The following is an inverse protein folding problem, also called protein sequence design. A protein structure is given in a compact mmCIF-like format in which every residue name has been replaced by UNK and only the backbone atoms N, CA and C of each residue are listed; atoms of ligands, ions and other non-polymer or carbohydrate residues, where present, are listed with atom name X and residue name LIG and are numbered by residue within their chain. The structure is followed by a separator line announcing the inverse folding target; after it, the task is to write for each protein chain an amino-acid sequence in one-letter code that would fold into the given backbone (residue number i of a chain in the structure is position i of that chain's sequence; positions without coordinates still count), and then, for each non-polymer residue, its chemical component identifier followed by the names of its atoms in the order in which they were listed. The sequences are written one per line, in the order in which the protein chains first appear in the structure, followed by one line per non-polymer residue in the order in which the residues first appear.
data_IF_182141146613
#
_entry.id   IF_182141146613
#
_cell.length_a   1.000
_cell.length_b   1.000
_cell.length_c   1.000
_cell.angle_alpha   90.00
_cell.angle_beta   90.00
_cell.angle_gamma   90.00
#
_symmetry.space_group_name_H-M   'P 1'
#
loop_
_entity.id
_entity.type
_entity.pdbx_description
1 polymer ?
#
# COMPACT_ATOMS: atom_id res chain seq x y z
N UNK A 1 20.36 97.87 35.61
CA UNK A 1 19.19 97.40 35.88
C UNK A 1 18.36 96.57 35.07
N UNK A 2 19.17 95.12 34.78
CA UNK A 2 18.15 93.73 34.79
C UNK A 2 17.72 93.22 35.31
N UNK A 3 16.14 93.16 35.13
CA UNK A 3 15.36 91.72 36.18
C UNK A 3 15.20 90.82 35.07
N UNK A 4 15.97 90.06 35.11
CA UNK A 4 15.55 88.38 34.74
C UNK A 4 14.49 87.90 34.94
N UNK A 5 13.38 88.19 34.40
CA UNK A 5 12.22 87.26 34.78
C UNK A 5 12.05 85.74 34.29
N UNK A 6 12.32 84.55 35.18
CA UNK A 6 12.51 83.74 35.13
C UNK A 6 11.17 83.07 34.80
N UNK A 7 10.53 82.56 33.86
CA UNK A 7 9.17 82.29 33.75
C UNK A 7 9.34 80.82 33.66
N UNK A 8 8.69 80.46 34.91
CA UNK A 8 8.76 79.00 36.09
C UNK A 8 7.91 78.05 34.53
N UNK A 9 8.12 77.37 33.98
CA UNK A 9 7.51 76.65 33.26
C UNK A 9 7.20 75.31 34.03
N UNK A 10 6.39 74.99 34.69
CA UNK A 10 6.46 74.18 35.55
C UNK A 10 5.81 72.97 34.46
N UNK A 11 7.23 71.80 34.47
CA UNK A 11 7.25 70.21 33.95
C UNK A 11 6.27 69.54 34.50
N UNK A 12 4.53 70.06 34.61
CA UNK A 12 3.71 68.68 34.94
C UNK A 12 4.22 67.27 34.68
N UNK A 13 4.87 66.25 35.21
CA UNK A 13 4.75 64.92 35.18
C UNK A 13 3.78 64.54 35.16
N UNK A 14 2.72 64.13 34.39
CA UNK A 14 1.83 63.17 34.12
C UNK A 14 1.94 61.70 34.20
N UNK A 15 1.19 60.87 34.87
CA UNK A 15 1.62 59.90 35.11
C UNK A 15 0.12 59.21 34.32
N UNK A 16 0.64 58.49 33.01
CA UNK A 16 -0.45 58.08 32.35
C UNK A 16 -0.85 56.39 32.60
N UNK A 17 -1.64 55.93 33.49
CA UNK A 17 -1.94 54.32 33.91
C UNK A 17 -2.74 54.07 32.58
N UNK A 18 -1.94 53.01 32.02
CA UNK A 18 -3.19 52.26 31.01
C UNK A 18 -3.84 51.90 31.23
N UNK A 19 -4.77 51.19 31.46
CA UNK A 19 -5.27 49.83 32.17
C UNK A 19 -5.13 48.42 31.47
N UNK A 20 -4.50 47.90 32.44
CA UNK A 20 -4.19 46.72 31.28
C UNK A 20 -5.71 46.02 31.14
N UNK A 21 -5.48 45.48 29.58
CA UNK A 21 -6.85 44.65 29.02
C UNK A 21 -6.25 43.27 29.11
N UNK A 22 -6.74 42.96 30.29
CA UNK A 22 -6.90 41.45 30.67
C UNK A 22 -8.01 40.40 29.84
N UNK A 23 -7.48 39.47 29.18
CA UNK A 23 -8.76 38.68 28.28
C UNK A 23 -9.27 37.36 28.97
N UNK A 24 -10.07 37.55 29.46
CA UNK A 24 -10.15 36.32 30.59
C UNK A 24 -10.61 35.34 30.07
N UNK A 25 -10.95 34.72 28.61
CA UNK A 25 -10.88 33.99 27.90
C UNK A 25 -9.80 33.24 27.66
N UNK A 26 -8.92 34.55 27.20
CA UNK A 26 -7.17 33.79 26.81
C UNK A 26 -6.49 32.67 28.12
N UNK A 27 -6.83 33.73 29.28
CA UNK A 27 -5.86 33.47 30.61
C UNK A 27 -6.83 31.95 30.93
N UNK A 28 -7.67 32.00 30.82
CA UNK A 28 -8.55 30.79 30.89
C UNK A 28 -8.37 29.37 30.70
N UNK A 29 -8.12 29.66 29.16
CA UNK A 29 -8.02 28.53 27.64
C UNK A 29 -6.62 27.92 28.29
N UNK A 30 -5.17 29.13 27.97
CA UNK A 30 -4.15 28.84 28.85
C UNK A 30 -4.52 28.06 29.99
N UNK A 31 -4.99 28.03 30.85
CA UNK A 31 -4.76 27.35 32.59
C UNK A 31 -5.33 26.19 32.53
N UNK A 32 -6.80 26.07 31.88
CA UNK A 32 -6.85 24.78 31.14
C UNK A 32 -6.20 23.98 30.25
N UNK A 33 -5.58 23.63 29.29
CA UNK A 33 -4.65 23.43 28.37
C UNK A 33 -3.31 23.27 29.53
N UNK A 34 -2.73 23.78 30.38
CA UNK A 34 -1.66 23.81 31.43
C UNK A 34 -2.28 22.85 32.34
N UNK A 35 -3.19 22.71 32.90
CA UNK A 35 -3.62 22.18 34.00
C UNK A 35 -4.24 20.62 33.40
N UNK A 36 -4.68 20.77 31.85
CA UNK A 36 -4.99 19.18 31.41
C UNK A 36 -4.07 18.01 31.26
N UNK A 37 -3.91 17.44 31.77
CA UNK A 37 -3.27 15.89 32.02
C UNK A 37 -3.71 14.99 30.93
N UNK A 38 -3.05 14.81 29.89
CA UNK A 38 -4.07 13.61 29.29
C UNK A 38 -4.13 12.18 30.09
N UNK A 39 -5.02 11.38 30.08
CA UNK A 39 -4.59 9.99 30.59
C UNK A 39 -3.89 9.28 29.75
N UNK A 40 -2.40 8.99 30.70
CA UNK A 40 -1.81 8.05 29.70
C UNK A 40 -2.58 6.57 29.26
N UNK A 41 -2.31 6.56 28.12
CA UNK A 41 -3.09 5.12 27.71
C UNK A 41 -2.22 4.26 27.97
N UNK A 42 -2.92 3.24 28.56
CA UNK A 42 -2.50 1.45 28.99
C UNK A 42 -1.65 1.31 27.83
N UNK A 43 -0.56 0.02 28.12
CA UNK A 43 0.05 -0.34 27.20
C UNK A 43 -0.97 -1.31 26.32
N UNK A 44 -2.02 -2.07 27.04
CA UNK A 44 -3.05 -2.44 26.51
C UNK A 44 -4.25 -2.25 26.07
N UNK A 45 -4.43 -1.01 25.81
CA UNK A 45 -5.22 0.05 25.02
C UNK A 45 -4.71 0.50 24.03
N UNK A 46 -3.47 0.70 23.46
CA UNK A 46 -2.21 0.68 22.62
C UNK A 46 -2.43 -0.56 21.90
N UNK A 47 -2.10 -1.89 22.01
CA UNK A 47 -1.67 -2.93 21.34
C UNK A 47 -3.60 -3.31 20.86
N UNK A 48 -4.67 -3.22 21.86
CA UNK A 48 -5.56 -3.68 21.27
C UNK A 48 -6.02 -2.34 20.01
N UNK A 49 -5.90 -1.18 19.93
CA UNK A 49 -6.12 -0.48 18.80
C UNK A 49 -4.99 -0.62 17.54
N UNK A 50 -3.87 -1.15 17.55
CA UNK A 50 -3.32 -1.58 16.48
C UNK A 50 -3.05 -3.24 16.34
N UNK A 51 -3.48 -3.34 15.03
CA UNK A 51 -3.08 -4.42 14.50
C UNK A 51 -1.75 -4.35 13.90
N UNK A 52 -1.13 -5.49 14.67
CA UNK A 52 0.45 -5.75 14.29
C UNK A 52 0.41 -6.24 13.09
N UNK A 53 1.37 -5.93 12.26
CA UNK A 53 1.97 -6.23 11.19
C UNK A 53 2.60 -7.19 11.04
N UNK A 54 2.65 -8.81 10.55
CA UNK A 54 2.80 -9.67 10.09
C UNK A 54 3.58 -9.75 8.77
N UNK A 55 4.51 -10.33 8.71
CA UNK A 55 5.12 -10.07 7.25
C UNK A 55 4.31 -11.71 6.92
N UNK A 56 3.62 -12.00 5.55
CA UNK A 56 3.24 -13.07 5.31
C UNK A 56 4.18 -14.54 5.53
N UNK A 57 4.01 -15.59 5.72
CA UNK A 57 4.47 -17.13 5.29
C UNK A 57 5.39 -16.77 4.31
N UNK A 58 5.96 -17.41 3.74
CA UNK A 58 6.92 -17.65 2.35
C UNK A 58 5.98 -18.84 2.22
N UNK A 59 5.67 -18.45 0.71
CA UNK A 59 4.71 -19.43 0.11
C UNK A 59 5.12 -21.02 0.17
N UNK A 60 4.29 -21.66 0.44
CA UNK A 60 4.69 -23.74 0.58
C UNK A 60 4.72 -23.60 -1.02
N UNK A 61 5.53 -24.64 -1.85
CA UNK A 61 5.68 -25.02 -2.79
C UNK A 61 3.86 -26.05 -2.58
N UNK A 62 3.27 -26.00 -3.09
CA UNK A 62 2.18 -26.99 -3.34
C UNK A 62 2.89 -28.34 -3.44
N UNK A 63 1.95 -29.37 -2.80
CA UNK A 63 2.39 -30.32 -2.48
C UNK A 63 2.61 -31.06 -4.17
N UNK A 64 3.42 -31.91 -4.95
CA UNK A 64 3.38 -32.47 -6.14
C UNK A 64 2.98 -33.49 -5.98
N UNK A 65 1.98 -33.65 -6.36
CA UNK A 65 1.04 -34.96 -6.16
C UNK A 65 2.04 -36.30 -7.01
N UNK A 66 3.25 -35.92 -7.63
CA UNK A 66 4.24 -36.70 -8.77
C UNK A 66 5.18 -37.02 -7.65
N UNK A 67 5.93 -37.90 -7.51
CA UNK A 67 6.83 -38.13 -6.81
C UNK A 67 7.86 -38.30 -7.75
N UNK A 68 9.43 -37.91 -7.56
CA UNK A 68 10.05 -38.12 -8.66
C UNK A 68 10.06 -39.68 -8.96
N UNK A 69 9.68 -40.28 -8.25
CA UNK A 69 10.06 -41.91 -8.77
C UNK A 69 9.24 -41.96 -9.67
N UNK A 70 7.51 -41.92 -9.38
CA UNK A 70 7.11 -42.10 -10.21
C UNK A 70 7.01 -41.40 -11.95
N UNK A 71 7.61 -39.67 -11.98
CA UNK A 71 8.29 -39.37 -12.90
C UNK A 71 9.15 -40.23 -13.73
N UNK A 72 10.22 -41.23 -13.25
CA UNK A 72 10.90 -42.10 -13.59
C UNK A 72 10.43 -43.23 -14.05
N UNK A 73 9.55 -44.15 -13.57
CA UNK A 73 8.68 -44.96 -13.80
C UNK A 73 7.52 -44.98 -14.92
N UNK A 74 7.02 -43.34 -15.71
CA UNK A 74 6.45 -43.34 -16.66
C UNK A 74 7.41 -42.81 -17.58
N UNK A 75 8.82 -42.15 -17.62
CA UNK A 75 9.54 -42.48 -18.32
C UNK A 75 9.93 -43.91 -18.99
N UNK A 76 10.39 -44.38 -18.15
CA UNK A 76 10.80 -46.18 -18.62
C UNK A 76 9.69 -46.97 -18.68
N UNK A 77 8.55 -46.56 -18.48
CA UNK A 77 6.99 -47.34 -19.70
C UNK A 77 7.05 -47.26 -20.98
N UNK A 78 6.83 -48.10 -21.34
CA UNK A 78 6.78 -48.17 -23.02
C UNK A 78 5.15 -48.22 -23.62
N UNK A 79 5.19 -47.32 -24.06
CA UNK A 79 3.70 -46.65 -24.72
C UNK A 79 3.20 -47.77 -25.74
N UNK A 80 2.18 -48.47 -24.89
CA UNK A 80 1.32 -49.74 -25.24
C UNK A 80 0.37 -49.21 -26.43
N UNK A 81 0.89 -48.88 -27.41
CA UNK A 81 0.17 -48.77 -28.96
C UNK A 81 -0.24 -50.14 -29.62
N UNK A 82 -1.95 -50.19 -30.16
CA UNK A 82 -2.46 -51.52 -30.36
C UNK A 82 -1.96 -51.77 -31.92
N UNK A 83 -0.60 -51.49 -31.99
CA UNK A 83 0.29 -52.04 -33.36
C UNK A 83 1.42 -52.32 -33.40
N UNK A 84 1.39 -53.09 -32.58
CA UNK A 84 3.32 -54.18 -32.78
C UNK A 84 2.94 -54.67 -33.74
N UNK A 85 2.67 -54.69 -34.54
CA UNK A 85 3.42 -55.49 -35.68
C UNK A 85 3.63 -54.94 -37.35
N UNK A 86 5.02 -54.96 -37.65
CA UNK A 86 5.19 -54.36 -38.97
C UNK A 86 4.49 -55.31 -39.89
N UNK A 87 3.40 -54.26 -40.14
CA UNK A 87 1.95 -54.92 -41.35
C UNK A 87 2.94 -54.33 -42.33
N UNK A 88 3.84 -54.92 -43.46
CA UNK A 88 4.47 -54.71 -45.01
C UNK A 88 2.30 -54.76 -45.95
N UNK A 89 2.12 -53.45 -46.08
CA UNK A 89 0.90 -53.52 -46.99
C UNK A 89 0.79 -51.55 -46.61
N UNK A 90 0.92 -51.32 -48.05
CA UNK A 90 0.93 -50.08 -48.57
C UNK A 90 -1.12 -49.66 -48.46
N UNK A 91 -0.87 -48.39 -48.67
CA UNK A 91 -2.69 -47.88 -49.15
C UNK A 91 -3.33 -47.84 -47.91
N UNK A 92 -3.10 -46.59 -46.83
CA UNK A 92 -4.24 -45.70 -46.59
C UNK A 92 -3.48 -44.78 -46.16
N UNK A 93 -2.89 -43.73 -46.88
CA UNK A 93 -2.64 -42.58 -46.01
C UNK A 93 -3.82 -42.04 -45.58
N UNK A 94 -4.36 -41.85 -44.33
CA UNK A 94 -5.49 -41.33 -43.80
C UNK A 94 -5.61 -40.05 -44.61
N UNK A 95 -6.36 -39.10 -45.13
CA UNK A 95 -6.38 -37.87 -45.90
C UNK A 95 -6.23 -37.08 -44.79
N UNK A 96 -4.65 -36.05 -44.97
CA UNK A 96 -4.63 -34.54 -43.93
C UNK A 96 -6.33 -34.45 -44.14
N UNK A 97 -7.21 -34.66 -43.47
CA UNK A 97 -8.42 -33.86 -43.41
C UNK A 97 -7.99 -32.37 -43.12
N UNK A 98 -8.37 -31.01 -43.84
CA UNK A 98 -7.43 -30.09 -43.55
C UNK A 98 -9.17 -29.16 -42.62
N UNK A 99 -8.72 -29.31 -41.27
CA UNK A 99 -9.20 -29.13 -40.02
C UNK A 99 -9.26 -27.60 -40.21
N UNK A 100 -8.64 -26.82 -40.90
CA UNK A 100 -8.76 -24.99 -40.98
C UNK A 100 -9.46 -24.94 -42.26
N UNK A 101 -10.86 -24.14 -41.95
CA UNK A 101 -11.75 -23.73 -43.16
C UNK A 101 -10.69 -22.28 -42.97
N UNK A 102 -10.04 -21.65 -44.33
CA UNK A 102 -10.09 -20.87 -44.58
C UNK A 102 -11.04 -20.08 -45.70
N UNK A 103 -11.47 -19.13 -45.00
CA UNK A 103 -12.36 -18.13 -45.80
C UNK A 103 -11.61 -17.51 -47.23
N UNK A 104 -12.42 -17.89 -48.11
CA UNK A 104 -12.17 -17.50 -49.36
C UNK A 104 -12.30 -16.29 -49.79
N UNK A 105 -10.35 -15.80 -49.33
CA UNK A 105 -9.90 -14.22 -49.79
C UNK A 105 -10.84 -14.13 -51.38
N UNK A 106 -11.57 -12.98 -51.39
CA UNK A 106 -11.90 -12.63 -52.78
C UNK A 106 -10.28 -12.26 -53.82
N UNK A 107 -11.00 -12.87 -54.98
CA UNK A 107 -10.27 -12.76 -56.03
C UNK A 107 -9.12 -11.76 -56.01
N UNK A 108 -8.27 -11.31 -55.75
CA UNK A 108 -6.76 -10.56 -56.08
C UNK A 108 -5.91 -11.86 -56.82
N UNK A 109 -6.18 -11.42 -57.77
CA UNK A 109 -5.11 -12.32 -59.17
C UNK A 109 -3.80 -11.90 -59.30
N UNK A 110 -3.23 -12.55 -58.79
CA UNK A 110 -1.39 -12.10 -59.30
C UNK A 110 -1.00 -13.95 -59.27
#
# INVERSE_FOLDING_TARGET
MFRQSVRSLSARRLFSISPQRSNLVSDLYIQQIKAFKPTPFSSKDVESSVKTFQLPTKPSVPESEISADALSQYESSDVETATAEPSSVATDAAAEEDWFVFEEEEEHHH
#
